data_IF_435835637786
#
_entry.id   IF_435835637786
#
_cell.length_a   1.000
_cell.length_b   1.000
_cell.length_c   1.000
_cell.angle_alpha   90.00
_cell.angle_beta   90.00
_cell.angle_gamma   90.00
#
_symmetry.space_group_name_H-M   'P 1'
#
loop_
_entity.id
_entity.type
_entity.pdbx_description
1 polymer ?
#
# COMPACT_ATOMS: atom_id res chain seq x y z
N UNK A 1 -7.34 2.34 -1.03
CA UNK A 1 -7.39 1.34 -1.83
C UNK A 1 -7.73 0.25 -0.91
N UNK A 2 -6.56 -0.15 0.15
CA UNK A 2 -7.07 -1.47 1.06
C UNK A 2 -7.73 -0.80 1.73
N UNK A 3 -8.67 0.40 2.46
CA UNK A 3 -9.79 0.11 2.87
C UNK A 3 -10.97 0.19 1.95
N UNK A 4 -10.99 0.60 0.74
CA UNK A 4 -12.11 1.35 0.14
C UNK A 4 -12.55 -0.54 -0.76
N UNK A 5 -11.58 -0.99 -1.20
CA UNK A 5 -11.53 -2.37 -2.15
C UNK A 5 -11.37 -3.70 -1.48
N UNK A 6 -10.87 -3.25 -0.22
CA UNK A 6 -10.27 -4.62 0.04
C UNK A 6 -9.23 -5.39 -0.53
N UNK A 7 -8.72 -4.93 -1.55
CA UNK A 7 -7.55 -4.96 -2.08
C UNK A 7 -6.27 -5.40 -1.28
N UNK A 8 -5.24 -6.68 -2.13
CA UNK A 8 -3.89 -6.23 -1.93
C UNK A 8 -3.31 -5.62 -2.78
N UNK A 9 -2.07 -4.69 -2.02
CA UNK A 9 -1.69 -3.52 -2.72
C UNK A 9 -0.36 -4.32 -2.85
N UNK A 10 0.49 -3.95 -4.33
CA UNK A 10 1.90 -4.53 -4.99
C UNK A 10 2.35 -3.17 -4.83
N UNK A 11 3.03 -3.03 -6.45
CA UNK A 11 3.80 -2.30 -6.47
C UNK A 11 3.31 -0.67 -6.76
N UNK A 12 3.60 0.49 -6.61
CA UNK A 12 3.40 2.31 -6.90
C UNK A 12 4.13 3.03 -6.68
N UNK A 13 4.83 3.16 -8.01
CA UNK A 13 6.25 3.93 -8.46
C UNK A 13 5.69 5.09 -8.99
N UNK A 14 6.33 6.41 -8.40
CA UNK A 14 6.08 7.34 -9.11
C UNK A 14 6.24 7.36 -10.96
N UNK A 15 5.64 8.22 -11.59
CA UNK A 15 5.69 8.41 -13.37
C UNK A 15 5.76 9.61 -13.65
N UNK A 16 6.40 10.16 -14.85
CA UNK A 16 6.22 11.28 -15.21
C UNK A 16 5.26 12.80 -14.93
N UNK A 17 4.19 11.99 -15.16
CA UNK A 17 3.09 12.72 -14.93
C UNK A 17 1.88 12.25 -14.05
N UNK A 18 2.69 11.59 -12.73
CA UNK A 18 1.86 10.90 -11.62
C UNK A 18 2.45 9.75 -11.09
N UNK A 19 1.57 8.99 -10.73
CA UNK A 19 2.01 7.46 -10.00
C UNK A 19 0.65 6.60 -10.45
N UNK A 20 1.22 5.54 -9.86
CA UNK A 20 0.07 4.28 -10.43
C UNK A 20 -0.04 2.98 -9.09
N UNK A 21 -0.87 1.99 -8.89
CA UNK A 21 -0.84 1.70 -8.18
C UNK A 21 -1.00 0.21 -8.33
N UNK A 22 -0.87 -0.90 -8.59
CA UNK A 22 -1.15 -2.35 -8.57
C UNK A 22 -1.97 -2.63 -7.57
N UNK A 23 -3.04 -3.40 -7.81
CA UNK A 23 -3.41 -4.04 -6.28
C UNK A 23 -4.15 -5.04 -7.03
N UNK A 24 -4.27 -6.50 -6.41
CA UNK A 24 -4.98 -7.62 -6.41
C UNK A 24 -6.39 -7.59 -5.68
N UNK A 25 -7.52 -8.16 -6.64
CA UNK A 25 -8.96 -8.15 -6.22
C UNK A 25 -9.37 -9.32 -6.63
N UNK A 26 -9.86 -10.22 -5.51
CA UNK A 26 -10.24 -11.49 -5.78
C UNK A 26 -11.05 -11.99 -6.65
N UNK A 27 -12.71 -11.03 -6.38
CA UNK A 27 -13.98 -11.52 -7.39
C UNK A 27 -14.48 -9.91 -7.95
N UNK A 28 -13.55 -9.10 -8.07
CA UNK A 28 -13.92 -7.70 -8.15
C UNK A 28 -12.85 -6.80 -8.92
N UNK A 29 -13.20 -5.85 -9.86
CA UNK A 29 -12.78 -5.32 -10.66
C UNK A 29 -12.79 -3.97 -10.45
N UNK A 30 -11.62 -2.99 -10.76
CA UNK A 30 -12.11 -1.35 -10.08
C UNK A 30 -12.60 -0.76 -11.75
N UNK A 31 -13.40 0.14 -11.08
CA UNK A 31 -14.89 0.72 -11.83
C UNK A 31 -14.66 2.55 -12.05
N UNK A 32 -14.45 2.67 -13.04
CA UNK A 32 -14.36 4.74 -13.28
C UNK A 32 -15.65 4.84 -12.34
N UNK A 33 -16.66 4.50 -12.37
CA UNK A 33 -18.11 4.79 -11.34
C UNK A 33 -17.46 5.24 -10.32
N UNK A 34 -16.82 4.79 -9.36
CA UNK A 34 -16.37 4.30 -8.18
C UNK A 34 -15.03 5.55 -7.55
N UNK A 35 -14.57 6.30 -9.00
CA UNK A 35 -13.51 7.61 -8.87
C UNK A 35 -14.07 8.26 -7.65
N UNK A 36 -15.11 9.19 -8.18
CA UNK A 36 -15.51 9.76 -7.10
C UNK A 36 -15.74 9.97 -5.34
N UNK A 37 -15.92 8.77 -5.11
CA UNK A 37 -16.23 8.05 -3.60
C UNK A 37 -14.85 7.83 -3.29
N UNK A 38 -14.17 7.28 -4.08
CA UNK A 38 -12.40 6.89 -3.56
C UNK A 38 -11.69 8.85 -3.59
N UNK A 39 -11.92 9.16 -4.33
CA UNK A 39 -11.58 10.71 -4.03
C UNK A 39 -11.96 11.34 -2.42
N UNK A 40 -13.42 11.37 -2.58
CA UNK A 40 -13.87 12.29 -1.37
C UNK A 40 -13.23 11.54 0.02
N UNK A 41 -12.75 10.07 -0.35
CA UNK A 41 -12.12 9.13 1.25
C UNK A 41 -10.63 9.84 1.04
N UNK A 42 -10.02 9.90 -0.23
CA UNK A 42 -9.30 10.75 -0.29
C UNK A 42 -8.50 11.64 0.69
N UNK A 43 -9.72 12.79 0.27
CA UNK A 43 -9.28 14.01 1.15
C UNK A 43 -9.94 14.00 2.73
N UNK A 44 -11.01 13.02 2.70
CA UNK A 44 -11.54 13.25 4.03
C UNK A 44 -10.05 12.49 5.02
N UNK A 45 -9.34 11.56 4.81
CA UNK A 45 -7.62 11.24 5.37
C UNK A 45 -6.75 12.66 4.90
N UNK A 46 -6.83 13.10 4.45
CA UNK A 46 -6.09 14.27 4.12
C UNK A 46 -6.19 15.31 5.12
N UNK A 47 -7.21 15.76 5.27
CA UNK A 47 -7.96 16.32 6.42
C UNK A 47 -7.61 16.00 7.83
N UNK A 48 -7.51 14.65 8.11
CA UNK A 48 -7.04 14.36 9.42
C UNK A 48 -5.80 14.56 10.17
N UNK A 49 -4.91 14.91 8.78
CA UNK A 49 -3.11 15.36 9.13
C UNK A 49 -2.75 14.16 9.93
N UNK A 50 -2.69 12.76 9.54
CA UNK A 50 -2.07 12.19 10.06
C UNK A 50 -0.80 12.25 10.33
N UNK A 51 0.36 11.86 11.30
CA UNK A 51 1.58 12.14 11.04
C UNK A 51 2.02 10.93 10.41
N UNK A 52 2.90 11.67 9.74
CA UNK A 52 4.02 10.56 8.16
C UNK A 52 4.95 10.19 8.85
N UNK A 53 5.50 9.21 9.72
CA UNK A 53 6.92 8.83 10.20
C UNK A 53 6.94 7.89 9.76
N UNK A 54 8.79 7.71 8.94
CA UNK A 54 9.57 6.91 8.51
C UNK A 54 10.17 5.79 10.10
N UNK A 55 9.99 4.86 9.73
CA UNK A 55 10.29 3.57 10.68
C UNK A 55 11.40 3.22 10.15
N UNK A 56 12.24 2.69 10.80
CA UNK A 56 13.35 1.54 10.54
C UNK A 56 12.62 0.29 11.62
N UNK A 57 12.21 -1.03 10.13
CA UNK A 57 12.16 -2.24 11.36
C UNK A 57 12.75 -3.73 10.56
N UNK A 58 12.63 -4.36 11.82
CA UNK A 58 13.41 -5.45 11.09
C UNK A 58 12.44 -6.56 10.08
N UNK A 59 13.61 -7.09 9.39
CA UNK A 59 12.78 -7.91 8.19
C UNK A 59 11.72 -9.26 8.88
N UNK A 60 12.03 -9.61 9.93
CA UNK A 60 11.11 -10.28 10.33
C UNK A 60 9.78 -10.13 10.70
N UNK A 61 9.67 -8.48 11.51
CA UNK A 61 8.42 -7.88 12.44
C UNK A 61 7.27 -7.73 11.35
N UNK A 62 8.20 -7.25 10.02
CA UNK A 62 7.57 -6.49 8.35
C UNK A 62 6.59 -7.89 7.91
N UNK A 63 7.49 -9.45 7.96
CA UNK A 63 6.89 -10.53 7.56
C UNK A 63 5.92 -10.79 8.20
N UNK A 64 5.43 -10.73 9.15
CA UNK A 64 4.26 -11.07 10.08
C UNK A 64 3.49 -10.23 10.15
N UNK A 65 4.12 -8.56 10.01
CA UNK A 65 2.79 -7.63 9.78
C UNK A 65 2.22 -7.50 8.51
N UNK A 66 3.11 -7.94 7.46
CA UNK A 66 1.93 -8.26 5.77
C UNK A 66 1.89 -9.44 5.79
N UNK A 67 2.07 -10.37 6.71
CA UNK A 67 1.64 -11.99 6.16
C UNK A 67 0.26 -12.13 5.68
N UNK A 68 -0.72 -11.53 5.60
CA UNK A 68 -1.93 -11.32 4.68
C UNK A 68 -1.53 -10.75 3.47
N UNK A 69 -0.40 -9.87 3.11
CA UNK A 69 -0.53 -9.75 1.51
C UNK A 69 0.54 -10.07 1.01
N UNK A 70 0.61 -11.49 0.07
CA UNK A 70 1.65 -12.33 -0.20
C UNK A 70 2.44 -11.36 -1.15
N UNK A 71 2.09 -10.43 -1.91
CA UNK A 71 2.76 -9.06 -2.68
C UNK A 71 3.65 -8.54 -2.32
N UNK A 72 3.72 -8.02 -1.17
CA UNK A 72 5.11 -7.13 -0.23
C UNK A 72 5.71 -8.13 0.60
N UNK A 73 5.33 -9.62 1.27
CA UNK A 73 6.05 -10.50 1.82
C UNK A 73 6.73 -10.78 0.48
N UNK A 74 6.43 -10.50 -0.95
CA UNK A 74 7.79 -11.17 -2.10
C UNK A 74 8.38 -10.32 -2.08
N UNK A 75 8.12 -9.23 -2.00
CA UNK A 75 9.22 -7.53 -2.46
C UNK A 75 9.60 -7.91 -0.84
N UNK A 76 9.53 -8.19 0.29
CA UNK A 76 10.63 -8.53 1.46
C UNK A 76 11.55 -9.04 1.30
N UNK A 77 10.88 -10.40 0.95
CA UNK A 77 11.93 -11.52 0.20
C UNK A 77 13.31 -10.97 -0.74
N UNK A 78 12.60 -10.50 -2.24
CA UNK A 78 13.27 -10.52 -3.15
C UNK A 78 14.01 -9.88 -2.74
N UNK A 79 13.86 -8.30 -2.33
CA UNK A 79 14.38 -7.05 -2.35
C UNK A 79 15.32 -6.31 -1.38
N UNK A 80 14.41 -7.26 -0.15
CA UNK A 80 15.51 -6.62 1.10
C UNK A 80 16.27 -8.00 1.59
N UNK A 81 17.72 -6.79 1.31
CA UNK A 81 18.99 -8.10 1.91
C UNK A 81 19.69 -7.60 3.12
N UNK A 82 19.04 -7.22 3.66
CA UNK A 82 19.46 -6.15 5.27
C UNK A 82 18.48 -7.32 6.12
N UNK A 83 18.94 -6.87 7.31
CA UNK A 83 18.00 -6.90 8.74
C UNK A 83 16.96 -6.18 8.69
N UNK A 84 16.89 -4.88 8.35
CA UNK A 84 16.41 -3.65 8.57
C UNK A 84 15.95 -3.06 7.45
N UNK A 85 15.10 -2.66 7.41
CA UNK A 85 14.43 -2.04 6.20
C UNK A 85 13.20 -0.71 6.52
N UNK A 86 12.86 0.38 5.90
CA UNK A 86 12.09 1.77 6.38
C UNK A 86 10.58 1.19 5.76
N UNK A 87 9.46 1.59 6.60
CA UNK A 87 7.79 1.39 6.46
C UNK A 87 7.64 3.26 6.65
N UNK A 88 6.18 3.47 6.11
CA UNK A 88 6.06 4.64 6.59
C UNK A 88 4.51 4.49 7.04
N UNK A 89 4.21 5.14 8.76
CA UNK A 89 2.83 4.89 9.26
C UNK A 89 2.27 6.43 9.51
#
# INVERSE_FOLDING_TARGET
>A
MELYYGGHLGYGPPIEAGFYYDMFLEDRAVSSEELSALENLCKAIIQEKQPFERLEVSKDVLLDMFKYNKFKCCILNEKVNTPTTTVYR
#
